data_IF_340865185297
#
_entry.id   IF_340865185297
#
_cell.length_a   1.000
_cell.length_b   1.000
_cell.length_c   1.000
_cell.angle_alpha   90.00
_cell.angle_beta   90.00
_cell.angle_gamma   90.00
#
_symmetry.space_group_name_H-M   'P 1'
#
loop_
_entity.id
_entity.type
_entity.pdbx_description
1 polymer ?
#
# COMPACT_ATOMS: atom_id res chain seq x y z
N UNK A 1 24.52 -6.66 -11.09
CA UNK A 1 23.57 -5.59 -9.93
C UNK A 1 24.14 -5.98 -8.23
N UNK A 2 23.85 -5.56 -7.95
CA UNK A 2 23.46 -5.03 -5.98
C UNK A 2 21.79 -5.63 -6.06
N UNK A 3 21.80 -6.77 -5.17
CA UNK A 3 19.77 -7.11 -4.80
C UNK A 3 20.11 -7.78 -3.41
N UNK A 4 18.98 -7.27 -2.73
CA UNK A 4 18.34 -8.33 -2.00
C UNK A 4 17.20 -9.43 -2.23
N UNK A 5 17.74 -10.46 -1.99
CA UNK A 5 17.08 -11.84 -3.12
C UNK A 5 16.25 -12.22 -1.29
N UNK A 6 15.65 -12.60 -1.55
CA UNK A 6 14.29 -13.38 -0.76
C UNK A 6 14.63 -14.95 -0.93
N UNK A 7 15.47 -16.20 -0.40
CA UNK A 7 16.01 -16.85 -0.54
C UNK A 7 15.33 -18.11 0.28
N UNK A 8 14.72 -17.99 1.12
CA UNK A 8 14.00 -19.26 1.67
C UNK A 8 13.09 -18.42 3.11
N UNK A 9 11.89 -18.63 3.70
CA UNK A 9 10.81 -18.48 4.83
C UNK A 9 12.40 -17.50 6.04
N UNK A 10 12.00 -16.22 6.15
CA UNK A 10 12.34 -15.37 7.22
C UNK A 10 14.27 -15.29 6.47
N UNK A 11 14.47 -15.39 5.36
CA UNK A 11 16.06 -15.43 5.37
C UNK A 11 15.64 -14.98 4.12
N UNK A 12 16.84 -13.11 3.76
CA UNK A 12 17.02 -12.51 2.85
C UNK A 12 18.84 -12.48 2.64
N UNK A 13 19.14 -12.64 1.40
CA UNK A 13 20.66 -12.73 1.17
C UNK A 13 21.18 -10.90 0.29
N UNK A 14 21.56 -10.72 0.94
CA UNK A 14 22.07 -9.10 0.20
C UNK A 14 23.54 -9.70 -0.97
N UNK A 15 23.08 -9.61 -2.56
CA UNK A 15 24.08 -9.83 -3.32
C UNK A 15 24.72 -9.08 -4.34
N UNK A 16 25.97 -9.06 -4.39
CA UNK A 16 26.67 -7.83 -5.07
C UNK A 16 26.82 -7.96 -6.39
N UNK A 17 26.30 -9.37 -7.27
CA UNK A 17 26.79 -10.03 -8.35
C UNK A 17 25.37 -10.78 -8.78
N UNK A 18 24.31 -10.30 -8.53
CA UNK A 18 22.99 -10.65 -9.01
C UNK A 18 22.84 -10.93 -10.19
N UNK A 19 21.78 -11.29 -11.19
CA UNK A 19 21.83 -11.29 -12.80
C UNK A 19 21.49 -9.88 -13.18
N UNK A 20 21.65 -9.04 -14.03
CA UNK A 20 20.77 -7.88 -14.62
C UNK A 20 19.92 -8.36 -15.47
N UNK A 21 18.52 -7.45 -15.26
CA UNK A 21 17.57 -8.10 -16.03
C UNK A 21 18.11 -7.69 -17.87
N UNK A 22 17.18 -8.31 -18.27
CA UNK A 22 17.61 -8.40 -19.89
C UNK A 22 16.74 -7.40 -21.03
N UNK A 23 16.02 -6.37 -19.98
CA UNK A 23 14.76 -5.64 -20.74
C UNK A 23 15.34 -4.31 -21.29
N UNK A 24 14.23 -4.36 -22.58
CA UNK A 24 15.04 -2.66 -22.99
C UNK A 24 14.65 -1.59 -22.35
N UNK A 25 13.47 -1.48 -21.35
CA UNK A 25 13.45 -0.85 -20.88
C UNK A 25 14.06 -1.04 -19.60
N UNK A 26 14.68 -0.05 -18.95
CA UNK A 26 15.70 0.06 -17.23
C UNK A 26 15.53 0.41 -16.73
N UNK A 27 14.99 0.79 -15.27
CA UNK A 27 14.98 1.21 -14.41
C UNK A 27 16.06 1.20 -13.15
N UNK A 28 16.85 2.22 -13.04
CA UNK A 28 17.69 2.60 -11.77
C UNK A 28 17.12 2.64 -11.02
N UNK A 29 17.00 1.75 -9.62
CA UNK A 29 15.80 2.20 -8.41
C UNK A 29 16.75 3.12 -7.76
N UNK A 30 16.16 4.19 -7.29
CA UNK A 30 16.65 5.19 -5.82
C UNK A 30 16.09 4.97 -4.75
N UNK A 31 15.21 4.28 -4.55
CA UNK A 31 14.15 4.00 -3.60
C UNK A 31 13.33 3.20 -3.39
N UNK A 32 12.67 1.98 -2.36
CA UNK A 32 11.75 1.34 -3.09
C UNK A 32 11.52 1.17 -1.35
N UNK A 33 10.03 1.33 -0.83
CA UNK A 33 9.18 1.25 -0.46
C UNK A 33 8.95 -0.29 0.51
N UNK A 34 9.13 -0.59 1.34
CA UNK A 34 9.62 -2.24 2.46
C UNK A 34 7.47 -2.11 2.44
N UNK A 35 6.76 -3.18 2.01
CA UNK A 35 4.92 -3.12 2.02
C UNK A 35 4.86 -4.34 3.27
N UNK A 36 3.72 -4.32 3.81
CA UNK A 36 2.78 -5.64 4.66
C UNK A 36 3.03 -7.00 4.14
N UNK A 37 2.72 -7.00 2.48
CA UNK A 37 2.83 -7.94 1.87
C UNK A 37 4.77 -8.50 1.22
N UNK A 38 5.20 -7.03 1.69
CA UNK A 38 6.72 -8.16 1.36
C UNK A 38 7.18 -8.90 2.51
N UNK A 39 6.60 -8.26 3.86
CA UNK A 39 7.05 -8.72 5.33
C UNK A 39 5.82 -9.91 5.48
N UNK A 40 5.20 -9.75 5.28
CA UNK A 40 3.65 -11.20 5.08
C UNK A 40 4.81 -12.87 4.17
N UNK A 41 5.74 -12.38 2.93
CA UNK A 41 5.97 -13.34 2.14
C UNK A 41 7.03 -13.55 3.20
N UNK A 42 8.30 -12.76 3.17
CA UNK A 42 9.70 -13.11 4.87
C UNK A 42 8.85 -13.77 5.50
N UNK A 43 7.59 -13.74 6.00
CA UNK A 43 7.49 -14.84 7.28
C UNK A 43 6.34 -15.68 7.22
N UNK A 44 5.73 -15.99 6.00
CA UNK A 44 5.32 -16.73 6.05
C UNK A 44 5.01 -17.74 4.14
N UNK A 45 5.95 -17.21 3.68
CA UNK A 45 5.76 -17.41 2.16
C UNK A 45 4.21 -16.94 1.40
N UNK A 46 4.92 -17.17 -0.02
CA UNK A 46 3.74 -16.28 -0.46
C UNK A 46 3.08 -17.00 -1.69
N UNK A 47 1.46 -16.91 -2.45
CA UNK A 47 1.68 -18.33 -3.72
C UNK A 47 2.56 -17.63 -4.83
N UNK A 48 2.47 -16.17 -4.49
CA UNK A 48 3.18 -15.78 -6.36
C UNK A 48 4.95 -15.77 -6.34
N UNK A 49 5.43 -14.68 -5.12
CA UNK A 49 6.72 -15.28 -4.81
C UNK A 49 7.41 -16.09 -3.95
N UNK A 50 8.09 -16.84 -4.98
CA UNK A 50 8.75 -18.14 -5.24
C UNK A 50 9.82 -17.92 -4.43
N UNK A 51 10.62 -18.36 -3.70
CA UNK A 51 11.92 -18.35 -3.81
C UNK A 51 12.56 -18.91 -4.01
N UNK A 52 14.26 -18.40 -4.75
CA UNK A 52 14.87 -17.46 -4.64
C UNK A 52 13.92 -16.45 -5.23
N UNK A 53 13.94 -15.40 -4.99
CA UNK A 53 13.15 -14.17 -5.98
C UNK A 53 13.50 -12.77 -5.38
N UNK A 54 13.20 -11.37 -5.80
CA UNK A 54 13.71 -10.24 -5.64
C UNK A 54 12.45 -9.65 -5.06
N UNK A 55 11.89 -9.15 -4.05
CA UNK A 55 10.62 -8.49 -3.73
C UNK A 55 10.94 -6.86 -3.96
N UNK A 56 9.81 -6.57 -3.67
CA UNK A 56 10.02 -4.89 -3.38
C UNK A 56 8.88 -4.45 -4.76
N UNK A 57 8.07 -3.60 -4.15
CA UNK A 57 6.95 -3.31 -5.62
C UNK A 57 6.79 -1.55 -5.71
N UNK A 58 7.01 -1.00 -4.46
CA UNK A 58 6.41 0.40 -4.02
C UNK A 58 7.95 1.30 -4.25
N UNK A 59 8.10 1.39 -5.65
CA UNK A 59 9.41 2.25 -6.27
C UNK A 59 9.67 3.11 -7.08
N UNK A 60 10.34 4.05 -7.00
CA UNK A 60 10.66 4.94 -7.76
C UNK A 60 12.61 4.75 -8.44
N UNK A 61 12.68 5.27 -9.88
CA UNK A 61 14.06 5.43 -10.23
C UNK A 61 14.12 5.95 -11.49
N UNK A 62 15.72 6.11 -12.08
CA UNK A 62 16.17 6.70 -13.11
C UNK A 62 15.72 5.46 -14.71
N UNK A 63 15.51 6.15 -15.62
CA UNK A 63 15.43 5.77 -16.87
C UNK A 63 16.86 5.33 -17.29
N UNK A 64 17.69 3.88 -17.20
CA UNK A 64 18.87 4.24 -17.85
C UNK A 64 19.30 3.64 -19.69
N UNK A 65 17.89 2.68 -19.33
CA UNK A 65 17.83 2.55 -20.66
C UNK A 65 16.18 2.62 -21.57
N UNK A 66 15.95 2.83 -22.90
CA UNK A 66 14.73 2.91 -22.89
C UNK A 66 14.41 2.42 -24.90
N UNK A 67 14.01 1.83 -25.64
CA UNK A 67 13.55 1.93 -26.77
C UNK A 67 13.48 3.06 -27.72
N UNK A 68 13.46 3.59 -28.49
CA UNK A 68 12.58 4.53 -29.20
C UNK A 68 11.04 4.39 -29.61
N UNK A 69 10.22 5.67 -29.31
CA UNK A 69 9.13 5.65 -29.65
C UNK A 69 7.90 5.27 -28.30
N UNK A 70 8.67 4.90 -27.04
CA UNK A 70 8.17 4.85 -26.06
C UNK A 70 7.91 6.25 -24.97
N UNK A 71 8.63 7.37 -25.59
CA UNK A 71 7.90 8.73 -25.07
C UNK A 71 9.10 8.67 -23.57
N UNK A 72 9.84 8.37 -23.22
CA UNK A 72 10.61 8.53 -22.20
C UNK A 72 12.20 8.43 -22.99
N UNK A 73 13.28 8.91 -22.37
CA UNK A 73 14.82 9.31 -21.98
C UNK A 73 15.32 8.84 -21.52
N UNK A 74 16.77 8.67 -21.57
CA UNK A 74 17.45 8.06 -20.15
C UNK A 74 17.88 9.80 -19.48
N UNK A 75 17.58 9.41 -18.27
CA UNK A 75 17.95 10.23 -17.28
C UNK A 75 16.04 10.67 -16.55
N UNK A 76 14.80 10.68 -17.47
CA UNK A 76 14.17 10.51 -16.72
C UNK A 76 13.39 10.16 -15.79
N UNK A 77 13.13 10.71 -14.56
CA UNK A 77 12.56 10.07 -13.13
C UNK A 77 11.38 9.40 -13.26
N UNK A 78 11.36 8.30 -13.01
CA UNK A 78 10.23 7.45 -12.84
C UNK A 78 9.19 7.27 -11.52
N UNK A 79 8.00 6.80 -11.66
CA UNK A 79 7.51 5.44 -10.94
C UNK A 79 6.60 4.69 -11.65
N UNK A 80 6.49 3.66 -10.67
CA UNK A 80 5.92 2.68 -11.37
C UNK A 80 4.66 1.78 -10.61
N UNK A 81 4.11 1.56 -11.40
CA UNK A 81 2.74 0.80 -11.01
C UNK A 81 3.39 -0.65 -10.94
N UNK A 82 2.61 -1.75 -9.79
CA UNK A 82 3.58 -3.12 -10.19
C UNK A 82 2.41 -3.78 -10.79
N UNK A 83 1.39 -3.50 -11.25
CA UNK A 83 0.65 -4.06 -11.90
C UNK A 83 -0.49 -2.88 -12.54
N UNK A 84 -0.97 -3.53 -13.54
CA UNK A 84 -2.63 -3.08 -14.33
C UNK A 84 -3.51 -4.01 -14.89
N UNK A 85 -4.61 -4.02 -14.79
CA UNK A 85 -5.69 -4.94 -15.27
C UNK A 85 -5.75 -4.70 -17.09
N UNK A 86 -6.16 -5.39 -17.97
CA UNK A 86 -6.33 -5.41 -19.37
C UNK A 86 -7.05 -3.98 -20.19
N UNK A 87 -7.91 -3.56 -19.14
CA UNK A 87 -8.62 -2.89 -19.72
C UNK A 87 -10.19 -2.33 -20.61
N UNK A 88 -10.63 -3.78 -20.71
CA UNK A 88 -11.57 -3.96 -21.62
C UNK A 88 -12.25 -5.44 -21.21
N UNK A 89 -12.00 -5.53 -19.84
CA UNK A 89 -13.01 -7.09 -19.22
C UNK A 89 -13.93 -6.25 -18.19
N UNK A 90 -14.77 -6.58 -18.27
CA UNK A 90 -15.96 -6.71 -17.01
C UNK A 90 -15.26 -6.14 -15.70
N UNK A 91 -14.64 -6.44 -14.98
CA UNK A 91 -13.58 -6.27 -13.71
C UNK A 91 -13.16 -4.89 -14.24
N UNK A 92 -12.13 -4.49 -15.05
CA UNK A 92 -12.00 -3.43 -15.72
C UNK A 92 -12.33 -2.01 -15.48
N UNK A 93 -13.73 -2.55 -16.39
CA UNK A 93 -14.86 -1.48 -16.15
C UNK A 93 -15.36 -1.10 -14.92
N UNK A 94 -14.87 -2.34 -14.40
CA UNK A 94 -15.92 -1.82 -13.15
C UNK A 94 -14.69 -1.32 -11.66
N UNK A 95 -13.63 -0.77 -12.41
CA UNK A 95 -12.35 -0.16 -11.93
C UNK A 95 -11.95 -1.31 -11.17
N UNK A 96 -12.27 -2.64 -10.76
CA UNK A 96 -11.61 -3.89 -9.99
C UNK A 96 -10.41 -4.44 -11.14
N UNK A 97 -9.39 -3.42 -11.25
CA UNK A 97 -8.46 -4.07 -12.37
C UNK A 97 -7.04 -5.32 -11.74
N UNK A 98 -7.25 -5.00 -10.04
CA UNK A 98 -6.74 -6.08 -9.41
C UNK A 98 -7.43 -7.33 -9.18
N UNK A 99 -8.72 -7.55 -10.02
CA UNK A 99 -9.48 -8.98 -9.89
C UNK A 99 -9.73 -9.12 -11.77
N UNK A 100 -8.76 -8.84 -12.57
CA UNK A 100 -8.43 -8.84 -13.68
C UNK A 100 -7.80 -10.01 -13.83
N UNK A 101 -8.30 -10.90 -14.69
CA UNK A 101 -7.38 -12.32 -15.19
C UNK A 101 -6.39 -12.36 -15.91
N UNK A 102 -6.54 -10.94 -16.93
CA UNK A 102 -5.15 -10.84 -17.91
C UNK A 102 -4.73 -9.27 -17.37
N UNK A 103 -4.10 -9.32 -15.96
CA UNK A 103 -2.88 -8.46 -15.69
C UNK A 103 -1.56 -8.30 -16.60
N UNK A 104 -1.42 -7.44 -16.85
CA UNK A 104 0.43 -7.24 -16.87
C UNK A 104 0.85 -6.95 -15.27
N UNK A 105 2.35 -7.28 -15.26
CA UNK A 105 3.20 -7.18 -14.21
C UNK A 105 4.62 -6.31 -14.71
N UNK A 106 5.01 -5.66 -13.67
CA UNK A 106 6.42 -6.39 -13.46
C UNK A 106 7.10 -7.22 -13.08
N UNK A 107 7.86 -7.91 -13.90
CA UNK A 107 8.41 -9.16 -13.59
C UNK A 107 9.43 -9.33 -12.29
N UNK A 108 9.99 -8.09 -12.13
CA UNK A 108 11.10 -8.40 -10.97
C UNK A 108 10.81 -7.14 -10.18
N UNK A 109 11.37 -7.57 -8.96
CA UNK A 109 11.43 -6.89 -7.38
C UNK A 109 12.21 -6.10 -7.72
N UNK A 110 11.89 -5.12 -6.54
CA UNK A 110 12.81 -3.35 -6.74
C UNK A 110 13.83 -3.33 -5.42
N UNK A 111 13.70 -4.72 -4.67
CA UNK A 111 14.91 -4.64 -3.35
C UNK A 111 16.30 -4.69 -4.19
N UNK A 112 16.69 -4.04 -5.65
CA UNK A 112 17.76 -4.15 -6.47
C UNK A 112 18.24 -2.75 -7.09
N UNK A 113 18.93 -2.76 -7.51
CA UNK A 113 19.85 -1.63 -8.35
C UNK A 113 19.04 -1.32 -9.49
N UNK A 114 18.51 -2.35 -10.38
CA UNK A 114 17.78 -2.40 -11.09
C UNK A 114 16.85 -3.17 -11.28
N UNK A 115 15.48 -2.59 -11.98
CA UNK A 115 14.55 -3.22 -12.28
C UNK A 115 14.20 -2.69 -14.18
N UNK A 116 14.05 -4.62 -14.89
CA UNK A 116 13.72 -4.67 -16.31
C UNK A 116 12.06 -4.52 -16.13
N UNK A 117 11.64 -3.62 -17.56
CA UNK A 117 9.95 -3.36 -17.72
C UNK A 117 9.94 -3.96 -19.31
N UNK A 118 9.23 -4.79 -19.29
CA UNK A 118 8.94 -5.03 -20.38
C UNK A 118 8.19 -3.75 -21.24
N UNK A 119 8.70 -3.46 -22.66
CA UNK A 119 8.60 -2.02 -22.72
C UNK A 119 6.84 -2.25 -23.26
N UNK A 120 6.20 -2.92 -23.32
CA UNK A 120 4.53 -3.24 -23.67
C UNK A 120 3.77 -2.80 -22.37
N UNK A 121 4.85 -2.85 -21.15
CA UNK A 121 3.74 -2.17 -19.59
C UNK A 121 4.75 -0.49 -19.67
N UNK A 122 5.59 -0.18 -20.10
CA UNK A 122 5.63 1.38 -20.07
C UNK A 122 4.59 2.25 -20.66
N UNK A 123 3.79 1.97 -21.42
CA UNK A 123 2.68 3.04 -22.12
C UNK A 123 1.77 3.25 -20.75
N UNK A 124 1.50 2.67 -19.86
CA UNK A 124 0.51 2.36 -18.67
C UNK A 124 0.38 2.06 -17.38
N UNK A 125 2.13 1.33 -17.19
CA UNK A 125 2.67 1.68 -16.13
C UNK A 125 3.20 2.34 -15.40
N UNK A 126 4.32 2.87 -16.09
CA UNK A 126 5.26 4.02 -16.19
C UNK A 126 4.98 5.34 -15.86
N UNK A 127 5.33 6.19 -15.02
CA UNK A 127 4.76 7.39 -15.03
C UNK A 127 5.95 8.42 -14.30
N UNK A 128 6.23 9.57 -15.52
CA UNK A 128 7.03 10.64 -14.96
C UNK A 128 7.01 11.33 -13.89
N UNK A 129 8.16 11.14 -12.83
CA UNK A 129 8.18 12.53 -12.10
C UNK A 129 8.80 13.41 -12.01
N UNK A 130 9.23 15.03 -11.43
CA UNK A 130 9.83 15.65 -11.55
C UNK A 130 10.96 15.43 -10.69
N UNK A 131 11.37 15.36 -9.21
CA UNK A 131 12.29 15.05 -8.72
C UNK A 131 12.50 13.80 -8.25
N UNK A 132 13.90 12.82 -7.50
CA UNK A 132 14.16 12.09 -6.93
C UNK A 132 13.41 12.77 -5.52
N UNK A 133 12.60 12.01 -4.59
CA UNK A 133 12.29 12.05 -3.33
C UNK A 133 11.43 10.88 -2.86
N UNK A 134 12.02 10.33 -2.27
CA UNK A 134 11.61 9.43 -1.21
C UNK A 134 9.92 8.92 -1.38
N UNK A 135 9.44 9.84 -1.33
CA UNK A 135 8.05 10.47 -1.08
C UNK A 135 6.67 9.41 -2.18
N UNK A 136 7.87 9.52 -3.38
CA UNK A 136 7.08 8.49 -4.46
C UNK A 136 6.72 6.81 -4.01
N UNK A 137 7.90 6.45 -3.43
CA UNK A 137 7.53 4.94 -2.79
C UNK A 137 5.88 4.77 -2.07
N UNK A 138 5.28 5.87 -1.92
CA UNK A 138 3.86 5.75 -1.45
C UNK A 138 2.64 5.48 -2.28
N UNK A 139 3.23 6.00 -3.45
CA UNK A 139 2.21 6.06 -4.47
C UNK A 139 1.60 5.25 -4.70
N UNK A 140 2.43 3.86 -4.70
CA UNK A 140 1.48 2.34 -4.57
C UNK A 140 0.49 2.44 -3.77
N UNK A 141 1.18 2.02 -2.53
CA UNK A 141 0.28 2.17 -0.95
C UNK A 141 -1.07 2.98 -1.08
N UNK A 142 -0.41 3.66 -1.35
CA UNK A 142 -1.27 5.08 -1.71
C UNK A 142 -3.03 4.84 -2.35
N UNK A 143 -2.86 4.42 -3.63
CA UNK A 143 -3.30 3.85 -4.87
C UNK A 143 -4.09 2.91 -4.15
N UNK A 144 -3.66 1.72 -3.00
CA UNK A 144 -4.72 1.24 -2.98
C UNK A 144 -5.66 1.22 -1.53
N UNK A 145 -5.41 2.35 -1.24
CA UNK A 145 -5.85 3.51 -0.21
C UNK A 145 -6.96 3.93 -0.41
N UNK A 146 -6.84 4.71 -1.93
CA UNK A 146 -7.34 5.47 -3.04
C UNK A 146 -8.85 4.30 -3.09
N UNK A 147 -8.33 3.06 -3.65
CA UNK A 147 -8.95 1.98 -3.69
C UNK A 147 -10.40 1.75 -3.00
N UNK A 148 -9.20 1.34 -1.73
CA UNK A 148 -10.23 1.50 -0.18
C UNK A 148 -11.00 2.82 0.11
N UNK A 149 -10.93 3.75 -0.35
CA UNK A 149 -11.91 4.97 0.38
C UNK A 149 -13.01 4.69 -1.27
N UNK A 150 -12.95 4.40 -2.09
CA UNK A 150 -14.47 4.16 -2.69
C UNK A 150 -15.45 3.06 -2.61
N UNK A 151 -14.98 2.31 -1.66
CA UNK A 151 -15.99 1.44 -0.99
C UNK A 151 -16.87 2.13 0.34
N UNK A 152 -16.00 3.35 0.69
CA UNK A 152 -16.57 3.81 1.61
C UNK A 152 -17.85 5.13 1.48
N UNK A 153 -19.09 4.88 2.40
CA UNK A 153 -20.27 5.79 2.16
C UNK A 153 -19.72 7.18 2.18
N UNK A 154 -18.90 8.09 2.19
CA UNK A 154 -18.52 9.19 2.54
C UNK A 154 -19.53 10.30 1.81
N UNK A 155 -20.30 11.09 2.69
CA UNK A 155 -20.93 12.63 2.54
C UNK A 155 -20.52 13.60 3.56
N UNK A 156 -21.36 14.76 3.52
CA UNK A 156 -20.84 15.65 4.34
C UNK A 156 -21.45 15.66 5.74
N UNK A 157 -19.89 15.65 6.77
CA UNK A 157 -20.72 15.31 8.31
C UNK A 157 -20.38 13.96 8.68
N UNK A 158 -20.29 12.91 7.82
CA UNK A 158 -19.88 11.90 8.13
C UNK A 158 -18.39 11.70 9.35
N UNK A 159 -18.24 10.64 9.67
CA UNK A 159 -17.66 10.46 10.57
C UNK A 159 -16.62 8.76 10.12
N UNK A 160 -15.71 8.85 10.34
CA UNK A 160 -14.49 7.88 9.61
C UNK A 160 -13.90 7.01 11.08
N UNK A 161 -13.98 5.98 11.16
CA UNK A 161 -13.14 5.62 12.15
C UNK A 161 -11.55 4.71 11.46
N UNK A 162 -10.81 5.21 11.64
CA UNK A 162 -9.41 4.17 11.31
C UNK A 162 -9.29 3.54 12.05
N UNK A 163 -9.28 1.83 12.15
CA UNK A 163 -8.96 1.21 13.47
C UNK A 163 -7.50 0.44 12.69
N UNK A 164 -6.75 0.56 13.80
CA UNK A 164 -5.10 0.29 13.13
C UNK A 164 -4.31 1.85 12.58
N UNK A 165 -3.43 1.87 13.50
CA UNK A 165 -2.45 3.27 13.55
C UNK A 165 -1.52 2.67 12.63
N UNK A 166 -0.97 1.88 11.44
CA UNK A 166 -0.03 1.30 11.19
C UNK A 166 0.06 2.06 9.19
N UNK A 167 0.63 1.85 8.57
CA UNK A 167 1.36 2.63 7.46
C UNK A 167 0.21 2.58 6.59
N UNK A 168 -0.69 1.80 6.64
CA UNK A 168 -2.25 1.95 5.67
C UNK A 168 -3.16 3.12 6.26
N UNK A 169 -3.33 2.71 7.45
CA UNK A 169 -4.32 3.34 8.20
C UNK A 169 -3.89 5.17 8.72
N UNK A 170 -2.79 5.41 8.30
CA UNK A 170 -2.02 6.38 8.59
C UNK A 170 -2.30 7.08 7.05
N UNK A 171 -1.92 6.38 6.13
CA UNK A 171 -2.56 6.86 4.80
C UNK A 171 -3.70 7.11 4.61
N UNK A 172 -4.93 6.31 4.90
CA UNK A 172 -6.47 6.91 5.12
C UNK A 172 -6.37 7.94 5.79
N UNK A 173 -6.06 8.11 6.77
CA UNK A 173 -6.09 9.38 7.41
C UNK A 173 -5.48 10.73 7.11
N UNK A 174 -4.32 10.13 6.26
CA UNK A 174 -3.97 11.59 5.56
C UNK A 174 -4.68 12.27 4.39
N UNK A 175 -4.62 11.01 3.67
CA UNK A 175 -5.88 10.78 2.65
C UNK A 175 -7.42 11.40 2.96
N UNK A 176 -7.64 11.02 3.94
CA UNK A 176 -9.50 11.76 4.49
C UNK A 176 -9.40 12.85 4.86
N UNK A 177 -7.84 13.37 5.47
CA UNK A 177 -7.89 14.76 6.38
C UNK A 177 -7.56 16.00 5.32
N UNK A 178 -6.77 15.39 4.21
CA UNK A 178 -7.00 16.45 3.09
C UNK A 178 -8.39 16.41 1.88
N UNK A 179 -8.98 15.64 2.32
CA UNK A 179 -10.59 15.35 1.37
C UNK A 179 -11.25 16.20 2.95
N UNK A 180 -11.15 16.50 3.28
CA UNK A 180 -11.83 17.12 4.89
C UNK A 180 -12.59 16.70 5.63
N UNK A 181 -12.74 15.13 5.87
CA UNK A 181 -13.38 14.26 6.39
C UNK A 181 -12.91 14.31 7.82
N UNK A 182 -14.61 14.09 8.90
CA UNK A 182 -14.34 13.94 10.17
C UNK A 182 -13.50 12.48 10.27
N UNK A 183 -12.45 12.49 11.24
CA UNK A 183 -11.78 11.14 11.63
C UNK A 183 -11.39 11.18 12.61
N UNK A 184 -10.95 9.49 13.14
CA UNK A 184 -10.27 9.33 14.19
C UNK A 184 -9.69 8.13 13.58
N UNK A 185 -8.32 8.50 14.25
CA UNK A 185 -7.52 6.27 14.32
C UNK A 185 -7.40 6.10 15.75
N UNK A 186 -8.08 4.53 15.61
CA UNK A 186 -7.91 4.13 16.55
C UNK A 186 -6.55 3.02 16.82
N UNK A 187 -5.66 3.39 17.63
CA UNK A 187 -4.61 2.70 18.12
C UNK A 187 -4.07 2.51 19.34
N UNK A 188 -3.55 1.32 19.83
CA UNK A 188 -3.41 0.83 21.22
C UNK A 188 -2.02 1.18 21.79
N UNK A 189 -1.02 1.39 20.88
CA UNK A 189 0.51 1.39 21.05
C UNK A 189 0.65 3.20 21.36
N UNK A 190 1.05 3.61 22.06
CA UNK A 190 1.43 5.13 22.93
C UNK A 190 2.08 6.08 21.84
N UNK A 191 3.25 5.03 21.87
CA UNK A 191 4.40 5.48 20.84
C UNK A 191 3.97 6.34 19.27
N UNK A 192 3.11 5.07 19.02
CA UNK A 192 2.60 5.21 17.48
C UNK A 192 1.38 6.29 17.57
N UNK A 193 0.52 6.58 18.51
CA UNK A 193 -0.53 7.38 18.60
C UNK A 193 0.15 9.31 18.66
N UNK A 194 1.34 8.89 19.43
CA UNK A 194 2.07 10.30 19.58
C UNK A 194 2.65 10.56 18.02
N UNK A 195 3.13 9.82 17.54
CA UNK A 195 4.24 9.94 15.96
C UNK A 195 2.47 10.45 15.02
N UNK A 196 1.06 9.52 15.35
CA UNK A 196 0.00 10.05 14.11
C UNK A 196 0.00 11.49 15.50
N UNK A 197 -0.34 11.71 15.91
CA UNK A 197 -1.24 12.90 16.21
C UNK A 197 -0.11 14.22 16.19
N UNK A 198 1.36 14.08 15.88
CA UNK A 198 2.54 14.80 15.11
C UNK A 198 2.35 15.75 13.94
N UNK A 199 1.21 14.44 13.32
CA UNK A 199 1.33 14.57 11.79
C UNK A 199 -0.20 15.44 11.98
N UNK A 200 -0.99 15.99 13.64
CA UNK A 200 -2.25 16.43 13.27
C UNK A 200 -3.51 15.99 12.84
N UNK A 201 -3.02 14.37 13.17
CA UNK A 201 -4.17 13.65 13.08
C UNK A 201 -4.91 12.86 14.26
N UNK A 202 -5.86 13.39 14.78
CA UNK A 202 -6.61 12.93 16.48
C UNK A 202 -6.85 10.91 16.44
N UNK A 203 -6.22 10.75 17.51
CA UNK A 203 -6.07 9.51 17.63
C UNK A 203 -7.11 8.88 19.45
N UNK A 204 -7.41 7.89 19.42
CA UNK A 204 -7.80 7.51 20.63
C UNK A 204 -7.73 5.96 20.87
N UNK A 205 -8.21 5.36 22.23
CA UNK A 205 -7.49 4.32 22.42
C UNK A 205 -8.60 3.60 21.82
N UNK A 206 -8.92 2.40 22.65
CA UNK A 206 -9.83 0.87 21.63
C UNK A 206 -10.90 0.88 22.80
N UNK A 207 -10.72 1.26 23.79
CA UNK A 207 -11.45 1.43 24.94
C UNK A 207 -12.72 3.07 24.78
N UNK A 208 -11.56 3.87 24.34
CA UNK A 208 -12.55 5.11 24.21
C UNK A 208 -13.18 5.25 22.79
N UNK A 209 -13.35 4.13 21.64
CA UNK A 209 -14.45 4.37 20.53
C UNK A 209 -15.50 4.26 20.94
N UNK A 210 -16.35 4.97 20.67
CA UNK A 210 -18.03 5.44 21.02
C UNK A 210 -18.90 4.03 20.23
N UNK A 211 -19.89 3.97 20.69
CA UNK A 211 -20.86 3.14 20.09
C UNK A 211 -21.16 3.66 18.85
N UNK A 212 -21.45 2.88 17.79
CA UNK A 212 -22.70 3.72 16.65
C UNK A 212 -22.60 5.07 16.14
N UNK A 213 -21.33 5.97 16.85
CA UNK A 213 -20.69 7.03 16.59
C UNK A 213 -20.32 8.04 14.77
N UNK A 214 -19.63 6.32 14.18
CA UNK A 214 -18.81 6.32 12.98
C UNK A 214 -19.91 6.06 11.89
N UNK A 215 -20.25 6.67 10.76
CA UNK A 215 -20.70 5.97 9.80
C UNK A 215 -20.36 5.36 8.91
N UNK A 216 -18.56 5.50 8.62
CA UNK A 216 -18.00 4.21 7.76
C UNK A 216 -16.65 3.98 9.02
N UNK A 217 -16.41 2.49 8.98
CA UNK A 217 -15.56 2.05 9.64
C UNK A 217 -13.92 1.25 8.84
N UNK A 218 -13.11 1.73 9.11
CA UNK A 218 -12.03 1.06 7.92
C UNK A 218 -11.15 0.12 8.95
N UNK A 219 -11.13 -1.14 8.89
CA UNK A 219 -10.54 -2.10 9.77
C UNK A 219 -9.53 -2.29 8.62
N UNK A 220 -8.22 -1.59 9.08
CA UNK A 220 -6.95 -1.58 8.85
C UNK A 220 -5.94 -2.97 9.29
N UNK A 221 -6.25 -3.54 10.06
CA UNK A 221 -5.02 -4.94 10.47
C UNK A 221 -5.69 -6.13 9.92
N UNK A 222 -5.28 -7.15 10.31
CA UNK A 222 -5.46 -8.67 10.07
C UNK A 222 -6.02 -9.54 11.10
N UNK A 223 -6.87 -8.66 11.66
CA UNK A 223 -7.92 -9.35 12.94
C UNK A 223 -8.84 -9.77 13.15
N UNK A 224 -9.48 -10.65 12.64
CA UNK A 224 -11.01 -11.21 12.40
C UNK A 224 -11.66 -10.85 13.70
N UNK A 225 -11.34 -10.74 14.68
CA UNK A 225 -12.24 -10.20 16.04
C UNK A 225 -12.14 -8.80 15.92
N UNK A 226 -11.57 -7.95 15.25
CA UNK A 226 -11.25 -6.44 15.02
C UNK A 226 -12.69 -6.31 14.32
N UNK A 227 -12.62 -6.96 12.96
CA UNK A 227 -13.75 -7.19 12.38
C UNK A 227 -14.93 -7.17 12.71
N UNK A 228 -15.53 -8.49 13.89
CA UNK A 228 -16.82 -8.64 14.54
C UNK A 228 -16.93 -7.59 15.03
N UNK A 229 -15.92 -7.31 16.40
CA UNK A 229 -16.18 -6.21 17.08
C UNK A 229 -17.07 -4.71 16.27
N UNK A 230 -15.78 -4.45 15.43
CA UNK A 230 -16.66 -2.95 14.57
C UNK A 230 -17.79 -2.83 13.54
N UNK A 231 -17.92 -4.24 13.08
CA UNK A 231 -19.42 -4.25 12.78
C UNK A 231 -20.69 -4.02 13.43
N UNK A 232 -20.44 -4.63 14.79
CA UNK A 232 -21.52 -3.85 15.75
C UNK A 232 -21.53 -2.64 16.16
N UNK A 233 -20.25 -2.47 16.27
CA UNK A 233 -19.66 -0.60 16.40
C UNK A 233 -20.04 0.41 15.80
N UNK A 234 -20.25 -0.07 14.18
CA UNK A 234 -20.68 1.26 13.08
C UNK A 234 -22.05 1.59 13.40
N UNK A 235 -22.12 2.72 12.82
CA UNK A 235 -23.43 3.54 13.17
C UNK A 235 -24.56 2.61 12.28
N UNK A 236 -25.96 2.71 12.72
CA UNK A 236 -26.61 2.47 11.59
C UNK A 236 -26.63 2.85 10.45
N UNK A 237 -27.07 2.22 9.45
CA UNK A 237 -26.73 2.65 7.96
C UNK A 237 -24.78 2.46 7.78
N UNK A 238 -24.45 2.64 8.54
CA UNK A 238 -22.83 2.80 8.27
C UNK A 238 -22.11 1.47 7.14
N UNK A 239 -20.92 1.67 6.83
CA UNK A 239 -20.44 0.76 6.44
C UNK A 239 -19.15 0.58 7.18
N UNK A 240 -18.48 -0.80 7.02
CA UNK A 240 -17.23 -1.07 7.57
C UNK A 240 -16.53 -1.95 6.23
N UNK A 241 -15.21 -1.28 6.11
CA UNK A 241 -14.29 -1.94 5.22
C UNK A 241 -13.56 -2.82 5.75
N UNK A 242 -13.70 -3.42 5.40
CA UNK A 242 -12.65 -5.00 5.39
C UNK A 242 -10.79 -4.70 4.84
N UNK A 243 -10.36 -4.23 4.86
CA UNK A 243 -8.99 -3.56 4.04
C UNK A 243 -7.76 -4.02 4.63
N UNK A 244 -7.30 -4.50 5.74
CA UNK A 244 -6.93 -5.86 6.43
C UNK A 244 -6.78 -7.10 5.84
N UNK A 245 -6.18 -7.58 4.97
CA UNK A 245 -6.71 -8.83 4.51
C UNK A 245 -6.45 -10.20 5.47
N UNK A 246 -7.01 -10.94 5.58
CA UNK A 246 -7.21 -11.95 6.92
C UNK A 246 -7.28 -13.59 6.25
N UNK A 247 -6.60 -14.14 6.77
CA UNK A 247 -6.20 -15.78 6.68
C UNK A 247 -7.24 -16.69 5.20
N UNK A 248 -7.14 -17.44 4.91
CA UNK A 248 -7.63 -17.85 4.28
C UNK A 248 -8.42 -19.02 5.32
N UNK A 249 -9.56 -19.09 5.76
CA UNK A 249 -10.48 -19.73 6.69
C UNK A 249 -10.60 -19.05 8.02
N UNK A 250 -9.88 -17.86 8.03
CA UNK A 250 -10.28 -17.34 9.32
C UNK A 250 -11.41 -16.14 9.22
N UNK A 251 -12.63 -16.85 8.73
CA UNK A 251 -13.42 -16.02 8.72
C UNK A 251 -14.31 -15.40 9.69
N UNK A 252 -14.54 -14.05 10.20
CA UNK A 252 -15.61 -13.75 10.99
C UNK A 252 -16.91 -13.81 10.90
N UNK A 253 -17.14 -14.20 12.37
CA UNK A 253 -18.48 -13.90 12.27
C UNK A 253 -19.51 -12.81 12.30
N UNK A 254 -20.32 -12.83 11.59
CA UNK A 254 -20.89 -11.25 11.85
C UNK A 254 -22.59 -11.45 12.08
N UNK A 255 -23.03 -10.46 12.84
CA UNK A 255 -24.00 -10.03 13.21
C UNK A 255 -24.89 -10.06 12.31
N UNK A 256 -25.91 -11.07 12.07
CA UNK A 256 -27.19 -10.69 11.28
C UNK A 256 -28.15 -9.61 11.48
N UNK A 257 -28.24 -9.29 12.74
CA UNK A 257 -28.91 -8.59 13.20
C UNK A 257 -28.36 -6.93 13.20
N UNK A 258 -26.97 -7.02 12.98
CA UNK A 258 -26.45 -5.83 12.75
C UNK A 258 -26.12 -5.06 11.13
N UNK A 259 -26.10 -6.62 9.96
CA UNK A 259 -26.55 -6.42 8.91
C UNK A 259 -27.92 -6.30 8.26
N UNK A 260 -28.64 -7.00 8.82
CA UNK A 260 -30.47 -6.85 8.26
C UNK A 260 -31.08 -5.62 9.07
N UNK A 261 -30.99 -5.58 10.25
CA UNK A 261 -31.78 -4.51 10.87
C UNK A 261 -30.91 -3.20 11.09
N UNK A 262 -30.08 -2.91 11.44
CA UNK A 262 -29.47 -1.72 11.80
C UNK A 262 -28.95 -1.41 10.30
N UNK A 263 -28.70 -2.03 8.80
CA UNK A 263 -27.95 -1.81 7.45
C UNK A 263 -26.90 -1.62 7.94
N UNK A 264 -26.20 -2.26 8.51
CA UNK A 264 -24.65 -1.82 8.04
C UNK A 264 -23.79 -2.62 7.20
N UNK A 265 -23.30 -2.30 6.34
CA UNK A 265 -22.79 -2.71 4.99
C UNK A 265 -21.00 -3.22 5.63
N UNK A 266 -21.15 -4.40 5.59
CA UNK A 266 -19.56 -5.15 5.22
C UNK A 266 -18.76 -5.39 3.92
N UNK A 267 -17.84 -4.48 3.29
CA UNK A 267 -17.18 -4.41 2.08
C UNK A 267 -15.89 -4.74 2.50
N UNK A 268 -15.38 -4.83 1.84
CA UNK A 268 -13.52 -5.25 0.79
C UNK A 268 -13.27 -4.31 -0.21
N UNK A 269 -11.69 -4.38 0.30
CA UNK A 269 -10.89 -3.33 -0.90
C UNK A 269 -9.71 -4.93 -1.33
N UNK A 270 -9.71 -4.85 -2.43
CA UNK A 270 -8.14 -6.02 -2.77
C UNK A 270 -7.21 -5.01 -3.73
N UNK A 271 -5.77 -4.86 -3.95
CA UNK A 271 -5.31 -4.15 -4.66
C UNK A 271 -5.31 -3.10 -4.81
N UNK A 272 -5.08 -2.41 -6.10
CA UNK A 272 -5.13 -0.98 -6.37
C UNK A 272 -5.72 -1.30 -8.64
N UNK A 273 -6.04 0.19 -9.09
CA UNK A 273 -6.63 0.20 -10.36
C UNK A 273 -5.33 1.08 -10.85
N UNK A 274 -4.70 1.26 -12.29
CA UNK A 274 -4.21 2.21 -12.60
C UNK A 274 -4.58 3.49 -12.62
N UNK A 275 -6.25 3.59 -12.52
CA UNK A 275 -6.48 4.84 -12.26
C UNK A 275 -6.41 5.55 -10.64
N UNK A 276 -6.38 4.70 -9.75
CA UNK A 276 -6.15 4.55 -8.59
C UNK A 276 -4.68 5.43 -8.39
N UNK A 277 -3.93 4.66 -9.58
CA UNK A 277 -2.21 4.69 -8.74
C UNK A 277 -2.15 6.39 -9.47
N UNK A 278 -2.71 6.64 -10.52
CA UNK A 278 -2.62 8.04 -10.98
C UNK A 278 -3.25 9.08 -10.25
N UNK A 279 -4.10 9.05 -9.84
CA UNK A 279 -4.73 9.51 -8.59
C UNK A 279 -3.62 9.93 -7.49
N UNK A 280 -3.26 8.81 -6.74
CA UNK A 280 -2.53 8.72 -5.86
C UNK A 280 -1.29 9.58 -6.11
N UNK A 281 -0.99 9.40 -7.14
CA UNK A 281 0.17 10.28 -7.70
C UNK A 281 0.19 11.64 -7.29
N UNK A 282 -0.75 11.90 -8.23
CA UNK A 282 -1.19 13.74 -8.25
C UNK A 282 -1.45 14.12 -6.96
N UNK A 283 -1.91 13.27 -5.82
CA UNK A 283 -1.87 13.68 -4.19
C UNK A 283 -0.82 13.84 -3.69
N UNK A 284 0.04 12.70 -3.71
CA UNK A 284 1.34 12.75 -3.08
C UNK A 284 2.02 14.17 -3.67
N UNK A 285 2.67 14.32 -5.08
CA UNK A 285 2.65 15.84 -5.52
C UNK A 285 2.20 16.64 -4.61
N UNK A 286 0.95 16.68 -4.76
CA UNK A 286 0.09 18.24 -4.35
C UNK A 286 0.09 18.26 -2.69
N UNK A 287 1.03 17.11 -1.59
CA UNK A 287 0.84 16.87 -0.23
C UNK A 287 2.26 16.15 -0.04
N UNK A 288 3.51 16.35 -0.34
CA UNK A 288 4.63 15.78 -0.48
C UNK A 288 5.23 15.74 1.19
N UNK A 289 4.77 17.19 1.40
CA UNK A 289 5.82 16.87 3.14
C UNK A 289 4.30 16.23 4.11
N UNK A 290 3.53 16.32 4.22
CA UNK A 290 2.33 15.58 4.58
C UNK A 290 2.58 14.02 4.61
N UNK A 291 2.88 13.40 3.10
CA UNK A 291 3.19 12.14 3.09
C UNK A 291 4.26 11.54 3.18
N UNK A 292 5.45 12.13 3.81
CA UNK A 292 6.61 12.51 4.02
C UNK A 292 7.00 11.81 5.01
N UNK A 293 6.17 12.43 5.98
CA UNK A 293 6.15 12.34 7.39
C UNK A 293 6.05 10.33 8.09
N UNK A 294 5.44 10.25 6.70
CA UNK A 294 4.97 8.56 7.07
C UNK A 294 5.90 7.29 6.74
N UNK A 295 7.31 7.95 5.87
CA UNK A 295 8.47 7.98 6.41
C UNK A 295 9.19 7.73 7.33
N UNK A 296 9.63 6.48 7.66
CA UNK A 296 10.38 7.11 9.28
C UNK A 296 12.16 6.46 9.18
N UNK A 297 12.18 5.56 8.17
CA UNK A 297 13.65 5.29 8.09
C UNK A 297 13.93 5.16 6.33
N UNK A 298 15.04 5.26 6.29
CA UNK A 298 16.17 5.44 4.82
C UNK A 298 17.21 4.29 5.46
N UNK A 299 17.17 3.09 4.38
CA UNK A 299 18.28 1.99 4.67
C UNK A 299 18.90 1.46 3.55
N UNK A 300 20.13 1.46 3.65
CA UNK A 300 20.44 0.86 2.50
C UNK A 300 20.41 -0.76 2.05
N UNK A 301 20.28 -1.31 0.93
CA UNK A 301 19.68 -2.83 0.40
C UNK A 301 20.45 -3.99 1.62
N UNK A 302 21.64 -3.50 1.65
CA UNK A 302 22.66 -4.48 2.78
C UNK A 302 22.00 -4.47 4.03
N UNK A 303 21.47 -3.63 4.41
CA UNK A 303 20.19 -3.10 6.04
C UNK A 303 18.81 -4.28 5.78
N UNK A 304 18.64 -4.77 4.64
CA UNK A 304 17.00 -5.65 4.83
C UNK A 304 16.76 -6.05 5.69
N UNK A 305 17.48 -7.27 6.13
CA UNK A 305 17.26 -8.01 7.09
C UNK A 305 16.74 -7.22 8.48
N UNK A 306 17.61 -5.92 8.73
CA UNK A 306 17.16 -4.98 9.86
C UNK A 306 15.82 -4.34 9.71
N UNK A 307 15.39 -3.82 8.35
CA UNK A 307 14.13 -3.25 7.61
C UNK A 307 13.11 -4.47 7.80
N UNK A 308 13.26 -5.37 8.01
CA UNK A 308 11.84 -6.66 8.34
C UNK A 308 11.93 -6.86 9.79
N UNK A 309 13.27 -7.19 10.45
CA UNK A 309 13.16 -6.95 12.01
C UNK A 309 12.69 -5.62 12.26
N UNK A 310 12.57 -4.81 12.08
CA UNK A 310 12.13 -3.39 13.00
C UNK A 310 10.36 -3.39 12.47
N UNK A 311 10.19 -3.37 11.07
CA UNK A 311 8.54 -3.54 11.01
C UNK A 311 7.79 -4.87 11.63
N UNK A 312 8.59 -6.47 11.64
CA UNK A 312 8.40 -6.75 12.44
C UNK A 312 7.86 -6.45 14.12
N UNK A 313 8.95 -5.84 14.52
CA UNK A 313 9.21 -5.44 16.16
C UNK A 313 7.76 -4.19 15.86
N UNK A 314 7.41 -3.61 14.72
CA UNK A 314 6.63 -2.34 15.06
C UNK A 314 7.11 -0.94 15.23
N UNK A 315 8.43 -1.02 15.50
CA UNK A 315 9.27 0.34 15.36
C UNK A 315 9.23 1.09 14.25
N UNK A 316 8.83 1.38 13.32
CA UNK A 316 8.87 1.57 11.97
C UNK A 316 7.71 2.11 11.40
N UNK A 317 6.74 2.94 10.97
CA UNK A 317 6.15 3.09 9.73
C UNK A 317 6.22 2.63 8.75
N UNK A 318 7.05 3.11 7.47
CA UNK A 318 7.90 3.17 6.02
C UNK A 318 8.99 3.13 6.72
N UNK A 319 9.56 2.10 5.66
CA UNK A 319 11.28 2.18 5.42
C UNK A 319 11.46 2.18 4.06
N UNK A 320 12.21 3.14 3.22
CA UNK A 320 12.84 3.08 2.35
C UNK A 320 13.91 2.45 1.96
N UNK A 321 14.33 0.89 1.19
CA UNK A 321 15.30 0.94 0.73
C UNK A 321 15.99 1.28 -0.22
N UNK A 322 17.31 1.86 -0.56
CA UNK A 322 18.39 2.50 -1.28
C UNK A 322 19.11 1.19 -1.65
N UNK A 323 19.29 0.70 -3.03
CA UNK A 323 20.83 0.24 -3.36
C UNK A 323 22.12 0.92 -3.09
#
# INVERSE_FOLDING_TARGET
MKALVYTDLQKMEYKTDYAMPNEEFMVKVMGCGVCGTDLKTYLKGHAYFQPPCVLGHEFYGEVTKTPEGLGYKVGDLVVVAPYYGCGECALCEKEAGSLCQNQSYVDYGAFAEYVGINPSFVAKGVFPIQEADDVYTLVEPLACVINGVKHLNIYPKSKVLIVGGGPMGVLFALLLKAKGVDLMVCEPAEARRELIASMGIPCCLPNEVEDRKYDNVVVAVNRKDLVEQYVEKAADAGTVLLFGGLKRGEDPAVSSHAIHYRQVTLTGSYGLDIAHFREALAMVEANKDSFRQLITHRLPLEEGEKAFAMLQKAEALKIVLVP
#
